data_IF_959491468073
#
_entry.id   IF_959491468073
#
_cell.length_a   1.000
_cell.length_b   1.000
_cell.length_c   1.000
_cell.angle_alpha   90.00
_cell.angle_beta   90.00
_cell.angle_gamma   90.00
#
_symmetry.space_group_name_H-M   'P 1'
#
loop_
_entity.id
_entity.type
_entity.pdbx_description
1 polymer ?
#
# COMPACT_ATOMS: atom_id res chain seq x y z
N UNK A 1 8.41 -15.83 -20.73
CA UNK A 1 8.13 -14.39 -21.71
C UNK A 1 9.02 -13.80 -21.08
N UNK A 2 10.08 -13.36 -22.23
CA UNK A 2 10.75 -11.83 -21.12
C UNK A 2 10.60 -10.66 -21.88
N UNK A 3 10.06 -10.52 -20.17
CA UNK A 3 9.59 -9.30 -19.93
C UNK A 3 10.96 -8.37 -20.03
N UNK A 4 11.13 -7.09 -20.62
CA UNK A 4 12.09 -6.05 -21.05
C UNK A 4 12.01 -5.27 -19.47
N UNK A 5 13.13 -5.46 -18.70
CA UNK A 5 13.25 -5.05 -17.35
C UNK A 5 13.93 -3.25 -17.81
N UNK A 6 14.25 -3.09 -18.46
CA UNK A 6 14.62 -1.49 -18.64
C UNK A 6 13.64 -0.50 -18.29
N UNK A 7 11.94 -0.46 -17.97
CA UNK A 7 11.03 0.51 -17.00
C UNK A 7 10.98 0.55 -15.99
N UNK A 8 12.55 0.35 -15.11
CA UNK A 8 12.38 1.18 -13.69
C UNK A 8 13.80 2.29 -13.70
N UNK A 9 13.17 3.63 -13.20
CA UNK A 9 14.06 4.28 -13.09
C UNK A 9 15.18 4.28 -11.70
N UNK A 10 15.69 3.29 -11.26
CA UNK A 10 16.51 3.07 -10.15
C UNK A 10 17.61 1.78 -10.62
N UNK A 11 18.12 1.92 -9.17
CA UNK A 11 19.39 0.16 -9.11
C UNK A 11 17.56 -0.79 -9.12
N UNK A 12 17.87 -1.25 -10.03
CA UNK A 12 16.64 -2.53 -9.87
C UNK A 12 17.62 -3.97 -9.86
N UNK A 13 17.16 -4.34 -8.96
CA UNK A 13 17.86 -5.84 -8.85
C UNK A 13 16.95 -6.95 -9.53
N UNK A 14 17.34 -7.85 -10.06
CA UNK A 14 16.74 -9.04 -10.57
C UNK A 14 17.12 -10.41 -10.93
N UNK A 15 16.69 -11.37 -10.16
CA UNK A 15 17.25 -12.52 -10.52
C UNK A 15 18.32 -12.71 -9.00
N UNK A 16 18.76 -13.69 -9.06
CA UNK A 16 19.26 -14.57 -7.67
C UNK A 16 20.20 -13.97 -7.28
N UNK A 17 20.98 -12.74 -7.90
CA UNK A 17 22.29 -12.27 -6.82
C UNK A 17 21.61 -10.43 -7.02
N UNK A 18 21.66 -10.31 -5.16
CA UNK A 18 21.59 -8.83 -4.87
C UNK A 18 23.08 -8.52 -4.64
N UNK A 19 23.57 -7.40 -5.24
CA UNK A 19 24.62 -6.90 -5.13
C UNK A 19 25.18 -6.75 -3.81
N UNK A 20 26.49 -7.43 -3.60
CA UNK A 20 27.16 -7.45 -1.96
C UNK A 20 27.24 -6.07 -1.50
N UNK A 21 27.73 -4.97 -2.15
CA UNK A 21 27.30 -3.57 -1.69
C UNK A 21 26.21 -3.21 -1.36
N UNK A 22 25.09 -3.64 -1.37
CA UNK A 22 23.83 -3.57 -0.78
C UNK A 22 23.03 -4.73 -0.45
N UNK A 23 23.18 -5.82 -0.01
CA UNK A 23 23.22 -6.79 0.84
C UNK A 23 23.47 -6.22 2.23
N UNK A 24 24.53 -5.67 2.57
CA UNK A 24 26.05 -5.02 3.97
C UNK A 24 24.37 -4.17 4.33
N UNK A 25 22.95 -3.77 3.56
CA UNK A 25 22.53 -2.39 4.03
C UNK A 25 20.99 -2.81 4.17
N UNK A 26 20.49 -4.20 4.07
CA UNK A 26 19.52 -4.80 4.31
C UNK A 26 19.47 -5.51 5.13
N UNK A 27 18.32 -6.20 6.20
CA UNK A 27 18.04 -6.88 6.99
C UNK A 27 18.15 -8.60 6.35
N UNK A 28 18.77 -9.55 6.94
CA UNK A 28 18.77 -10.49 6.62
C UNK A 28 17.54 -11.17 6.29
N UNK A 29 16.51 -11.23 6.98
CA UNK A 29 14.95 -11.16 6.49
C UNK A 29 14.44 -10.65 5.52
N UNK A 30 15.10 -9.90 4.80
CA UNK A 30 14.55 -8.96 3.89
C UNK A 30 15.38 -10.07 2.16
N UNK A 31 16.52 -10.16 2.72
CA UNK A 31 17.23 -10.72 1.48
C UNK A 31 17.03 -12.62 1.30
N UNK A 32 16.75 -13.01 2.62
CA UNK A 32 15.69 -14.02 2.72
C UNK A 32 14.13 -14.40 2.14
N UNK A 33 13.56 -13.43 2.33
CA UNK A 33 12.25 -13.29 1.59
C UNK A 33 12.47 -12.96 -0.01
N UNK A 34 13.81 -12.01 -0.18
CA UNK A 34 13.65 -12.14 -1.63
C UNK A 34 14.25 -13.26 -2.46
N UNK A 35 15.04 -14.25 -1.97
CA UNK A 35 15.37 -15.88 -2.46
C UNK A 35 14.29 -16.46 -2.48
N UNK A 36 13.47 -16.28 -1.37
CA UNK A 36 11.99 -17.41 -1.70
C UNK A 36 11.28 -17.11 -2.41
N UNK A 37 10.89 -15.65 -3.13
CA UNK A 37 10.44 -14.80 -4.03
C UNK A 37 9.31 -14.81 -4.13
N UNK A 38 8.38 -14.71 -4.90
CA UNK A 38 6.82 -13.99 -5.01
C UNK A 38 5.53 -14.65 -4.26
N UNK A 39 5.92 -15.98 -4.31
CA UNK A 39 4.60 -16.99 -4.05
C UNK A 39 5.37 -16.78 -2.49
N UNK A 40 6.49 -16.46 -1.32
CA UNK A 40 6.72 -17.23 -0.26
C UNK A 40 6.62 -15.12 0.27
N UNK A 41 6.25 -14.25 -0.45
CA UNK A 41 6.40 -12.62 -0.12
C UNK A 41 4.39 -12.54 0.05
N UNK A 42 4.20 -13.07 -1.15
CA UNK A 42 2.54 -13.06 -1.44
C UNK A 42 1.34 -14.51 -0.54
N UNK A 43 2.19 -15.16 0.41
CA UNK A 43 1.78 -16.07 0.34
C UNK A 43 0.17 -16.14 1.27
N UNK A 44 0.19 -15.03 2.60
CA UNK A 44 -0.89 -14.74 3.84
C UNK A 44 -1.61 -14.05 2.41
N UNK A 45 -1.75 -13.29 1.13
CA UNK A 45 -2.69 -12.78 0.62
C UNK A 45 -3.71 -13.69 -0.37
N UNK A 46 -3.21 -14.97 -0.41
CA UNK A 46 -4.02 -16.31 -1.01
C UNK A 46 -4.83 -16.40 -0.55
N UNK A 47 -5.02 -16.12 0.92
CA UNK A 47 -6.48 -16.76 2.02
C UNK A 47 -7.31 -15.71 1.71
N UNK A 48 -7.07 -14.54 2.19
CA UNK A 48 -8.10 -13.56 2.14
C UNK A 48 -8.43 -12.69 0.46
N UNK A 49 -7.43 -12.90 0.01
CA UNK A 49 -7.16 -12.10 -1.48
C UNK A 49 -6.98 -12.99 -2.49
N UNK A 50 -8.30 -14.22 -3.08
CA UNK A 50 -7.25 -15.22 -4.04
C UNK A 50 -7.07 -14.72 -5.20
N UNK A 51 -8.02 -13.79 -5.65
CA UNK A 51 -7.96 -13.31 -6.85
C UNK A 51 -7.24 -12.30 -6.77
N UNK A 52 -6.54 -11.76 -5.75
CA UNK A 52 -5.57 -10.47 -6.11
C UNK A 52 -4.22 -11.31 -6.01
N UNK A 53 -3.94 -12.09 -5.24
CA UNK A 53 -2.96 -13.24 -5.46
C UNK A 53 -2.53 -13.91 -6.77
N UNK A 54 -3.75 -14.28 -7.19
CA UNK A 54 -3.89 -15.05 -8.30
C UNK A 54 -3.46 -14.06 -9.53
N UNK A 55 -3.96 -12.96 -9.98
CA UNK A 55 -3.57 -12.18 -10.75
C UNK A 55 -2.15 -11.52 -10.52
N UNK A 56 -1.41 -10.77 -9.15
CA UNK A 56 -0.03 -10.71 -8.75
C UNK A 56 0.96 -11.98 -8.70
N UNK A 57 0.32 -13.17 -8.95
CA UNK A 57 1.62 -14.49 -9.09
C UNK A 57 1.45 -14.68 -10.84
N UNK A 58 0.18 -14.66 -11.48
CA UNK A 58 0.26 -15.02 -12.67
C UNK A 58 1.02 -13.95 -14.21
N UNK A 59 0.01 -13.12 -13.61
CA UNK A 59 0.12 -11.64 -14.62
C UNK A 59 0.66 -10.42 -14.34
N UNK A 60 2.03 -10.69 -13.10
CA UNK A 60 2.54 -10.01 -13.06
C UNK A 60 4.12 -10.72 -12.84
N UNK A 61 5.46 -9.79 -13.51
CA UNK A 61 6.59 -10.34 -13.22
C UNK A 61 6.84 -11.22 -11.69
N UNK A 62 8.34 -11.47 -12.08
CA UNK A 62 8.96 -11.80 -10.68
C UNK A 62 9.06 -10.91 -9.90
N UNK A 63 9.22 -11.01 -8.63
CA UNK A 63 9.28 -9.86 -7.56
C UNK A 63 10.88 -9.55 -7.87
N UNK A 64 10.35 -7.71 -8.06
CA UNK A 64 12.05 -7.09 -8.29
C UNK A 64 12.56 -6.30 -6.46
N UNK A 65 13.75 -5.99 -6.75
CA UNK A 65 13.84 -4.79 -5.51
C UNK A 65 14.43 -3.65 -6.06
N UNK A 66 13.96 -2.76 -6.07
CA UNK A 66 13.96 -1.44 -6.66
C UNK A 66 14.52 -0.45 -5.22
N UNK A 67 16.03 0.14 -5.58
CA UNK A 67 15.98 0.98 -4.62
C UNK A 67 16.25 2.48 -5.32
N UNK A 68 15.45 3.28 -4.62
CA UNK A 68 15.20 4.62 -4.77
C UNK A 68 15.93 5.42 -3.69
N UNK A 69 16.65 6.69 -4.52
CA UNK A 69 17.33 7.58 -3.42
C UNK A 69 16.67 9.04 -3.01
N UNK A 70 15.80 8.70 -2.87
CA UNK A 70 14.98 9.58 -2.29
C UNK A 70 15.01 10.25 -0.70
N UNK A 71 15.76 11.42 -0.62
CA UNK A 71 16.12 11.72 0.77
C UNK A 71 17.74 11.41 1.09
N UNK A 72 18.08 11.31 2.06
CA UNK A 72 19.51 11.22 2.78
C UNK A 72 19.94 10.16 3.08
N UNK A 73 19.16 9.04 2.84
CA UNK A 73 19.35 7.26 2.97
C UNK A 73 18.84 6.62 2.02
N UNK A 74 19.39 5.66 0.77
CA UNK A 74 18.33 4.59 0.13
C UNK A 74 17.23 4.01 0.86
N UNK A 75 16.43 3.84 -0.24
CA UNK A 75 15.05 3.20 0.04
C UNK A 75 14.46 2.55 -0.48
N UNK A 76 14.22 1.06 0.10
CA UNK A 76 13.82 -0.12 -0.56
C UNK A 76 12.44 -0.71 -0.86
N UNK A 77 12.11 -0.96 -1.89
CA UNK A 77 10.82 -1.24 -2.41
C UNK A 77 10.57 -2.95 -3.25
N UNK A 78 9.60 -3.28 -2.90
CA UNK A 78 9.57 -4.61 -3.85
C UNK A 78 8.51 -3.81 -4.76
N UNK A 79 9.20 -4.36 -6.24
CA UNK A 79 7.90 -4.09 -7.32
C UNK A 79 7.97 -5.06 -7.51
N UNK A 80 6.39 -5.26 -8.81
CA UNK A 80 5.83 -6.25 -9.55
C UNK A 80 5.75 -5.75 -11.01
N UNK A 81 5.67 -6.00 -11.92
CA UNK A 81 5.99 -5.40 -13.63
C UNK A 81 5.01 -5.89 -14.23
N UNK A 82 3.77 -5.26 -14.69
CA UNK A 82 2.72 -5.54 -16.02
C UNK A 82 3.70 -5.23 -17.04
N UNK A 83 3.07 -5.14 -18.29
CA UNK A 83 2.91 -4.73 -19.19
C UNK A 83 2.86 -3.62 -19.62
N UNK A 84 2.03 -2.78 -19.00
CA UNK A 84 1.08 -2.04 -18.77
C UNK A 84 1.74 -1.01 -17.39
N UNK A 85 1.94 -1.16 -16.35
CA UNK A 85 2.07 -0.67 -15.22
C UNK A 85 3.03 -1.55 -14.38
N UNK A 86 3.46 -0.96 -13.28
CA UNK A 86 4.24 -1.08 -12.24
C UNK A 86 3.25 -1.13 -10.80
N UNK A 87 3.60 -2.04 -9.82
CA UNK A 87 2.88 -2.65 -7.98
C UNK A 87 4.32 -2.06 -7.71
N UNK A 88 4.42 -1.09 -6.41
CA UNK A 88 5.66 -0.34 -5.73
C UNK A 88 5.34 -1.02 -4.29
N UNK A 89 6.01 -1.27 -3.28
CA UNK A 89 5.47 -1.79 -2.06
C UNK A 89 6.78 -1.18 -1.56
N UNK A 90 6.62 -0.34 -0.11
CA UNK A 90 7.48 -0.43 0.98
C UNK A 90 7.80 -1.37 1.19
N UNK A 91 9.34 -1.55 2.01
CA UNK A 91 10.04 -2.84 2.79
C UNK A 91 9.44 -2.59 4.24
N UNK A 92 8.61 -2.96 4.98
CA UNK A 92 7.95 -3.03 5.74
C UNK A 92 9.11 -2.46 7.31
N UNK A 93 10.43 -3.08 7.07
CA UNK A 93 11.38 -2.67 8.47
C UNK A 93 12.05 -1.46 7.67
N UNK A 94 11.89 -0.96 6.81
CA UNK A 94 13.26 -0.12 6.41
C UNK A 94 12.30 1.40 6.65
N UNK A 95 11.20 1.57 6.72
CA UNK A 95 10.34 2.67 6.81
C UNK A 95 10.21 3.17 8.60
N UNK A 96 11.34 2.68 9.55
CA UNK A 96 10.96 3.32 10.50
C UNK A 96 10.75 4.85 10.69
N UNK A 97 10.41 5.60 10.13
CA UNK A 97 10.01 6.92 10.08
C UNK A 97 9.04 7.74 10.14
N UNK A 98 8.23 7.33 11.23
CA UNK A 98 6.61 8.36 10.82
C UNK A 98 6.92 9.19 11.94
N UNK A 99 6.29 10.37 11.40
CA UNK A 99 6.16 11.73 12.10
C UNK A 99 4.30 11.17 13.05
N UNK A 100 3.82 9.70 13.15
CA UNK A 100 2.88 9.26 13.70
C UNK A 100 2.80 9.21 14.98
N UNK A 101 1.75 9.85 15.66
CA UNK A 101 1.68 9.45 16.93
C UNK A 101 1.47 8.24 17.94
N UNK A 102 1.30 6.94 16.98
CA UNK A 102 1.00 5.89 17.43
C UNK A 102 2.28 4.85 17.31
N UNK A 103 2.26 3.64 17.86
CA UNK A 103 3.26 2.77 17.98
C UNK A 103 2.74 1.61 16.61
N UNK A 104 4.05 1.20 16.29
CA UNK A 104 3.56 -0.10 14.98
C UNK A 104 3.07 -1.41 15.37
N UNK A 105 2.85 -1.18 17.04
CA UNK A 105 2.28 -2.61 17.72
C UNK A 105 0.70 -2.25 17.78
N UNK A 106 0.67 -0.90 18.08
CA UNK A 106 -0.69 -0.50 18.29
C UNK A 106 -1.22 -0.56 16.97
N UNK A 107 -1.09 -0.31 16.06
CA UNK A 107 -1.42 -0.34 14.28
C UNK A 107 -1.77 -1.92 14.06
N UNK A 108 -0.82 -2.59 14.19
CA UNK A 108 -0.78 -4.10 13.71
C UNK A 108 -2.14 -4.53 14.70
N UNK A 109 -2.28 -4.54 15.96
CA UNK A 109 -3.21 -4.99 17.02
C UNK A 109 -4.55 -4.47 16.65
N UNK A 110 -4.98 -3.41 15.64
CA UNK A 110 -5.74 -2.38 15.26
C UNK A 110 -6.37 -3.02 14.02
N UNK A 111 -5.64 -3.16 12.88
CA UNK A 111 -6.07 -3.78 11.78
C UNK A 111 -7.11 -4.96 11.96
N UNK A 112 -7.98 -5.00 11.13
CA UNK A 112 -8.64 -6.28 10.77
C UNK A 112 -7.99 -7.46 10.51
N UNK A 113 -8.76 -8.15 10.72
CA UNK A 113 -7.67 -9.54 10.48
C UNK A 113 -7.33 -9.64 8.99
N UNK A 114 -8.31 -9.47 8.14
CA UNK A 114 -8.43 -9.62 6.59
C UNK A 114 -7.34 -8.81 5.96
N UNK A 115 -6.99 -7.66 6.58
CA UNK A 115 -5.95 -6.46 6.15
C UNK A 115 -4.48 -6.99 6.80
N UNK A 116 -4.81 -7.62 7.80
CA UNK A 116 -3.28 -7.73 7.95
C UNK A 116 -1.94 -8.60 7.18
N UNK A 117 -2.92 -9.45 6.28
CA UNK A 117 -1.93 -10.15 5.25
C UNK A 117 -1.03 -8.79 4.24
N UNK A 118 -1.84 -7.86 3.69
CA UNK A 118 -1.07 -6.83 2.92
C UNK A 118 -0.34 -5.81 3.93
N UNK A 119 -0.01 -5.48 5.24
CA UNK A 119 0.37 -4.67 5.97
C UNK A 119 1.86 -5.49 6.60
N UNK A 120 1.60 -6.88 6.59
CA UNK A 120 3.07 -7.86 6.81
C UNK A 120 3.20 -7.56 5.84
N UNK A 121 3.35 -7.99 4.43
CA UNK A 121 3.98 -8.13 3.20
C UNK A 121 4.52 -6.95 2.53
N UNK A 122 3.52 -6.19 2.49
CA UNK A 122 3.56 -5.12 1.29
C UNK A 122 3.80 -3.56 2.35
N UNK A 123 3.69 -3.53 3.51
CA UNK A 123 3.08 -2.82 4.17
C UNK A 123 2.28 -1.42 3.12
N UNK A 124 1.49 -1.68 2.43
CA UNK A 124 0.09 -1.20 1.29
C UNK A 124 1.31 -1.24 -0.26
N UNK A 125 0.61 -0.83 -0.94
CA UNK A 125 1.39 -0.87 -2.58
C UNK A 125 0.91 0.16 -3.33
N UNK A 126 1.17 1.03 -4.25
CA UNK A 126 1.30 1.68 -5.46
C UNK A 126 1.54 1.36 -6.71
N UNK A 127 -0.08 1.73 -7.01
CA UNK A 127 -0.25 1.16 -8.82
C UNK A 127 0.24 2.38 -9.67
N UNK A 128 1.09 2.48 -10.88
CA UNK A 128 1.92 3.47 -11.56
C UNK A 128 2.24 3.44 -12.88
N UNK A 129 1.66 3.84 -13.78
CA UNK A 129 1.93 3.87 -15.35
C UNK A 129 3.56 4.24 -15.17
N UNK A 130 3.77 4.58 -14.35
CA UNK A 130 5.26 5.20 -14.04
C UNK A 130 6.24 4.43 -13.86
N UNK A 131 7.36 4.43 -14.55
CA UNK A 131 8.37 3.66 -13.94
C UNK A 131 9.51 3.83 -13.03
N UNK A 132 8.98 5.12 -12.05
CA UNK A 132 9.59 5.38 -10.52
C UNK A 132 8.18 5.44 -9.94
N UNK A 133 9.06 5.70 -8.43
CA UNK A 133 8.08 5.45 -6.93
C UNK A 133 7.88 7.33 -7.04
N UNK A 134 6.62 7.66 -6.82
CA UNK A 134 5.95 9.27 -6.56
C UNK A 134 6.34 8.59 -4.44
N UNK A 135 6.62 9.41 -4.25
CA UNK A 135 7.10 9.04 -2.51
C UNK A 135 5.40 9.47 -1.87
N UNK A 136 4.84 10.34 -2.55
CA UNK A 136 3.51 11.07 -1.36
C UNK A 136 2.60 11.05 -1.68
N UNK A 137 1.66 10.58 -2.79
CA UNK A 137 0.26 11.23 -3.71
C UNK A 137 -0.55 9.66 -4.11
N UNK A 138 -0.31 8.54 -4.59
CA UNK A 138 -1.09 7.62 -4.70
C UNK A 138 -0.84 6.30 -3.92
N UNK A 139 -1.67 5.33 -3.27
CA UNK A 139 -1.54 4.01 -3.68
C UNK A 139 -2.79 3.42 -2.78
N UNK A 140 -2.69 2.10 -4.00
CA UNK A 140 -3.96 1.02 -3.48
C UNK A 140 -3.20 0.39 -1.86
N UNK A 141 -4.59 0.63 -0.76
CA UNK A 141 -3.79 0.43 0.49
C UNK A 141 -2.59 1.37 0.73
N UNK A 142 -2.87 2.58 1.31
CA UNK A 142 -1.27 3.43 1.63
C UNK A 142 -0.51 2.57 2.65
N UNK A 143 0.78 2.85 2.57
CA UNK A 143 1.99 2.39 3.76
C UNK A 143 1.27 2.85 5.11
N UNK A 144 1.30 2.29 6.03
CA UNK A 144 1.42 2.61 7.00
C UNK A 144 2.06 4.23 8.07
N UNK A 145 3.20 4.16 6.64
CA UNK A 145 4.05 6.01 6.95
C UNK A 145 3.10 6.66 6.35
N UNK A 146 2.47 6.37 5.47
CA UNK A 146 1.37 7.37 4.77
C UNK A 146 -0.25 7.23 5.39
N UNK A 147 -0.62 6.50 6.59
CA UNK A 147 -1.73 6.80 6.86
C UNK A 147 -2.31 7.80 7.74
N UNK A 148 -2.64 8.89 6.59
CA UNK A 148 -2.87 10.10 7.35
C UNK A 148 -4.30 10.34 8.08
N UNK A 149 -4.63 10.84 9.62
CA UNK A 149 -5.27 11.12 10.19
C UNK A 149 -6.31 12.20 10.11
N UNK A 150 -7.43 12.50 10.16
CA UNK A 150 -8.44 13.36 10.53
C UNK A 150 -7.83 14.49 10.48
N UNK A 151 -6.89 14.90 11.15
CA UNK A 151 -5.94 16.13 11.01
C UNK A 151 -5.70 16.44 9.70
N UNK A 152 -4.59 15.85 9.32
CA UNK A 152 -3.76 15.84 7.95
C UNK A 152 -5.01 15.64 6.74
N UNK A 153 -5.90 15.10 6.90
CA UNK A 153 -6.71 15.48 5.86
C UNK A 153 -7.81 16.79 6.12
N UNK A 154 -7.78 17.11 6.68
CA UNK A 154 -8.13 18.54 6.95
C UNK A 154 -7.94 19.42 6.63
N UNK A 155 -5.93 19.67 6.90
CA UNK A 155 -4.56 20.33 6.06
C UNK A 155 -4.74 20.27 5.13
N UNK A 156 -5.02 19.04 4.06
CA UNK A 156 -4.81 18.33 2.59
C UNK A 156 -6.13 19.06 1.72
N UNK A 157 -7.53 18.88 2.74
CA UNK A 157 -8.31 19.84 2.05
C UNK A 157 -9.09 20.67 2.55
N UNK A 158 -8.19 22.03 3.09
CA UNK A 158 -8.32 23.16 3.19
C UNK A 158 -9.24 23.39 4.46
N UNK A 159 -9.03 23.16 5.31
CA UNK A 159 -10.43 23.43 6.99
C UNK A 159 -11.45 22.96 5.87
N UNK A 160 -12.08 22.03 5.32
CA UNK A 160 -13.64 21.63 4.70
C UNK A 160 -14.50 21.41 6.20
N UNK A 161 -15.46 21.39 6.21
CA UNK A 161 -16.53 20.76 6.69
C UNK A 161 -16.72 19.47 7.17
N UNK A 162 -16.24 18.97 5.78
CA UNK A 162 -15.99 17.22 5.79
C UNK A 162 -14.80 16.83 7.03
N UNK A 163 -13.92 17.40 7.60
CA UNK A 163 -12.62 17.16 8.89
C UNK A 163 -14.22 17.19 10.24
N UNK A 164 -14.68 18.06 10.19
CA UNK A 164 -15.54 18.50 11.30
C UNK A 164 -16.55 17.40 10.99
N UNK A 165 -17.45 16.98 10.25
CA UNK A 165 -18.38 16.00 10.47
C UNK A 165 -17.70 14.65 10.21
N UNK A 166 -16.49 14.19 9.99
CA UNK A 166 -15.91 13.23 10.02
C UNK A 166 -15.80 13.29 12.05
N UNK A 167 -15.10 14.07 12.71
CA UNK A 167 -14.70 14.12 14.29
C UNK A 167 -16.08 14.01 14.92
N UNK A 168 -17.27 14.25 14.07
CA UNK A 168 -18.44 14.49 14.94
C UNK A 168 -19.02 12.87 15.02
N UNK A 169 -18.69 12.47 13.72
CA UNK A 169 -19.09 10.90 13.32
C UNK A 169 -18.65 10.00 14.15
N UNK A 170 -16.91 10.33 14.46
CA UNK A 170 -16.32 9.38 14.84
C UNK A 170 -15.89 9.77 16.35
N UNK A 171 -16.65 10.57 17.34
CA UNK A 171 -16.12 11.39 18.35
C UNK A 171 -15.21 10.37 19.20
N UNK A 172 -14.49 10.56 19.62
CA UNK A 172 -13.41 9.58 20.15
C UNK A 172 -12.85 8.76 19.87
N UNK A 173 -12.79 8.49 18.22
CA UNK A 173 -12.16 7.36 17.31
C UNK A 173 -10.92 7.89 16.92
N UNK A 174 -10.34 7.00 16.05
CA UNK A 174 -9.46 7.16 15.61
C UNK A 174 -9.00 6.69 14.06
N UNK A 175 -9.92 7.70 13.11
CA UNK A 175 -9.94 7.34 12.00
C UNK A 175 -8.62 7.55 10.97
N UNK A 176 -8.18 6.89 10.69
CA UNK A 176 -7.28 6.57 9.30
C UNK A 176 -7.80 6.53 7.73
N UNK A 177 -7.33 7.14 6.67
CA UNK A 177 -7.41 6.46 5.26
C UNK A 177 -6.36 5.37 5.17
N UNK A 178 -6.91 4.30 4.78
CA UNK A 178 -5.76 3.09 4.83
C UNK A 178 -5.36 3.20 3.52
N UNK A 179 -6.00 3.75 1.93
CA UNK A 179 -6.85 3.60 0.73
C UNK A 179 -6.66 4.55 0.12
N UNK A 180 -6.23 4.74 -1.03
CA UNK A 180 -6.44 5.77 -2.47
C UNK A 180 -6.52 5.25 -3.49
N UNK A 181 -7.99 4.88 -4.07
CA UNK A 181 -7.53 3.89 -5.37
C UNK A 181 -7.58 5.13 -6.40
N UNK A 182 -7.15 4.61 -7.77
CA UNK A 182 -6.55 6.04 -8.38
C UNK A 182 -8.08 6.84 -9.12
N UNK A 183 -9.39 6.32 -8.90
CA UNK A 183 -10.45 6.84 -9.05
C UNK A 183 -10.67 7.82 -8.02
N UNK A 184 -9.53 8.16 -7.20
CA UNK A 184 -9.58 9.17 -5.85
C UNK A 184 -11.03 8.29 -4.51
N UNK A 185 -11.36 7.20 -4.66
CA UNK A 185 -12.24 6.86 -3.60
C UNK A 185 -10.95 6.41 -2.50
N UNK A 186 -11.93 6.57 -1.46
CA UNK A 186 -11.02 6.63 0.25
C UNK A 186 -11.54 5.28 0.98
N UNK A 187 -10.57 4.59 1.34
CA UNK A 187 -10.93 3.61 2.81
C UNK A 187 -10.31 4.22 4.02
N UNK A 188 -11.11 4.09 4.49
CA UNK A 188 -11.42 4.68 5.77
C UNK A 188 -11.49 3.76 7.25
N UNK A 189 -11.03 3.59 8.29
CA UNK A 189 -11.00 2.97 9.11
C UNK A 189 -10.87 3.47 10.19
N UNK A 190 -11.41 3.29 11.58
CA UNK A 190 -11.58 3.82 12.81
C UNK A 190 -10.92 3.02 13.45
N UNK A 191 -9.78 3.46 13.73
CA UNK A 191 -8.73 2.07 14.27
C UNK A 191 -9.10 2.25 16.20
N UNK A 192 -9.79 3.37 16.69
CA UNK A 192 -10.09 3.26 17.99
C UNK A 192 -11.66 3.04 18.46
N UNK A 193 -12.26 3.09 17.31
CA UNK A 193 -13.53 2.71 17.47
C UNK A 193 -14.12 0.93 17.62
N UNK A 194 -15.57 1.05 18.56
CA UNK A 194 -15.87 -0.30 18.84
C UNK A 194 -15.58 -1.45 17.90
N UNK A 195 -16.07 -0.84 16.86
CA UNK A 195 -16.90 -1.97 15.74
C UNK A 195 -16.20 -2.29 14.23
N UNK A 196 -14.70 -1.42 14.39
CA UNK A 196 -13.46 -1.84 13.63
C UNK A 196 -14.05 -1.74 12.44
N UNK A 197 -14.92 -1.37 11.67
CA UNK A 197 -15.84 -1.23 10.53
C UNK A 197 -15.17 -0.46 9.59
N UNK A 198 -14.75 -0.94 8.63
CA UNK A 198 -14.53 0.01 6.82
C UNK A 198 -15.61 0.42 6.55
N UNK A 199 -14.98 2.26 5.71
CA UNK A 199 -15.89 2.98 5.26
C UNK A 199 -14.94 3.15 4.07
N UNK A 200 -15.96 3.92 3.36
CA UNK A 200 -15.40 4.47 1.75
C UNK A 200 -15.96 6.13 1.32
N UNK A 201 -15.36 6.70 0.54
CA UNK A 201 -15.97 7.82 -0.02
C UNK A 201 -14.92 8.47 -1.22
N UNK A 202 -15.48 8.95 -2.05
CA UNK A 202 -14.75 9.93 -2.61
C UNK A 202 -14.10 10.95 -2.04
N UNK A 203 -12.61 11.22 -2.38
CA UNK A 203 -11.57 11.94 -1.92
C UNK A 203 -12.17 13.51 -0.84
N UNK A 204 -12.62 13.76 -2.05
CA UNK A 204 -13.10 15.64 -1.84
C UNK A 204 -14.59 15.82 -0.97
N UNK A 205 -15.18 14.58 -1.11
CA UNK A 205 -16.75 14.14 -0.76
C UNK A 205 -16.98 13.62 1.14
N UNK A 206 -15.96 13.78 1.31
CA UNK A 206 -16.20 12.51 2.41
C UNK A 206 -16.80 12.55 3.46
N UNK A 207 -17.65 14.07 3.42
CA UNK A 207 -19.52 13.92 4.06
C UNK A 207 -20.16 12.73 3.30
N UNK A 208 -19.84 11.90 2.50
CA UNK A 208 -20.40 10.97 1.54
C UNK A 208 -20.22 9.45 2.02
N UNK A 209 -19.42 9.34 3.25
CA UNK A 209 -19.18 8.20 3.87
C UNK A 209 -20.16 7.03 3.81
N UNK A 210 -19.91 5.69 3.67
CA UNK A 210 -21.17 4.84 3.36
C UNK A 210 -19.82 3.11 3.86
N UNK A 211 -20.79 2.91 4.70
CA UNK A 211 -20.09 1.60 5.51
C UNK A 211 -19.73 0.76 4.34
N UNK A 212 -18.77 -0.11 4.54
CA UNK A 212 -18.29 -1.27 3.74
C UNK A 212 -18.83 -2.42 4.12
N UNK A 213 -19.96 -2.98 3.88
CA UNK A 213 -20.84 -4.09 4.13
C UNK A 213 -20.02 -5.79 3.73
N UNK A 214 -19.03 -5.37 2.79
CA UNK A 214 -18.18 -5.99 2.38
C UNK A 214 -16.76 -5.85 2.03
N UNK A 215 -15.96 -5.90 2.99
CA UNK A 215 -14.66 -5.24 3.08
C UNK A 215 -13.40 -5.97 2.00
N UNK A 216 -13.73 -7.50 2.06
CA UNK A 216 -12.89 -7.99 1.33
C UNK A 216 -13.15 -8.12 -0.42
N UNK A 217 -14.80 -8.01 -1.15
CA UNK A 217 -15.17 -8.31 -1.95
C UNK A 217 -14.87 -6.67 -2.39
N UNK A 218 -15.16 -5.71 -1.54
CA UNK A 218 -14.79 -4.17 -2.11
C UNK A 218 -13.74 -4.01 -1.82
N UNK A 219 -12.49 -4.43 -1.24
CA UNK A 219 -11.13 -4.22 -1.85
C UNK A 219 -10.63 -4.88 -3.02
N UNK A 220 -11.31 -5.77 -3.46
CA UNK A 220 -11.21 -6.60 -4.90
C UNK A 220 -11.24 -5.82 -5.51
N UNK A 221 -12.59 -5.44 -5.70
CA UNK A 221 -13.24 -4.31 -6.70
C UNK A 221 -12.09 -3.41 -6.85
N UNK A 222 -11.61 -2.51 -5.75
CA UNK A 222 -11.11 -1.82 -5.98
C UNK A 222 -9.87 -1.67 -5.90
N UNK A 223 -8.99 -2.73 -6.67
CA UNK A 223 -7.81 -3.17 -7.46
C UNK A 223 -7.90 -3.33 -8.60
N UNK A 224 -8.66 -4.17 -9.04
CA UNK A 224 -9.18 -4.32 -10.12
C UNK A 224 -9.49 -3.32 -11.07
N UNK A 225 -10.40 -2.56 -10.05
CA UNK A 225 -11.06 -0.68 -10.96
C UNK A 225 -9.54 -0.51 -11.30
N UNK A 226 -8.73 -0.36 -10.38
CA UNK A 226 -7.01 0.76 -10.29
C UNK A 226 -6.14 -0.23 -11.63
N UNK A 227 -6.23 -1.62 -11.85
CA UNK A 227 -5.51 -2.08 -12.87
C UNK A 227 -6.47 -1.82 -14.33
N UNK A 228 -7.81 -2.05 -14.26
CA UNK A 228 -8.42 -1.70 -15.36
C UNK A 228 -8.41 -0.23 -15.88
N UNK A 229 -7.98 0.75 -15.01
CA UNK A 229 -7.76 2.09 -15.22
C UNK A 229 -6.28 2.25 -16.19
N UNK A 230 -5.57 1.72 -15.76
CA UNK A 230 -3.98 1.73 -16.04
C UNK A 230 -4.12 0.84 -17.18
N UNK A 231 -4.30 -0.48 -17.23
CA UNK A 231 -4.32 -1.17 -18.75
C UNK A 231 -5.02 -0.60 -19.83
N UNK A 232 -6.22 0.43 -19.85
CA UNK A 232 -6.94 1.04 -21.04
C UNK A 232 -5.92 2.26 -21.61
N UNK A 233 -5.21 2.48 -21.34
CA UNK A 233 -4.25 3.87 -21.46
C UNK A 233 -3.18 3.80 -22.27
#
# INVERSE_FOLDING_TARGET
MNIDTGKFDGCYFSGDVLPIEFTSRLDKDVIDLFHEGKEALLGDIKFEFPEIFEYLDKDMSDLFLVRSDLGSKPLFYWALQSEDFNIFSSVPRVYRKLKQKISEREYYSSLPEYLKPFYHTFNGFEMTAESHIHSHQGGFLLSFSNWYGIDLIGEYLGASSDAVILKNKFSGGDVRVIGRALDDEVLLFDMKGADKKIYCAPWEKLSLLEEVTDPQSYISKMFFNSVNRLTRV
#
